data_IF_754496440239
#
_entry.id   IF_754496440239
#
_cell.length_a   1.000
_cell.length_b   1.000
_cell.length_c   1.000
_cell.angle_alpha   90.00
_cell.angle_beta   90.00
_cell.angle_gamma   90.00
#
_symmetry.space_group_name_H-M   'P 1'
#
loop_
_entity.id
_entity.type
_entity.pdbx_description
1 polymer ?
#
# COMPACT_ATOMS: atom_id res chain seq x y z
N UNK A 1 -13.83 -21.74 -44.79
CA UNK A 1 -14.16 -21.55 -43.57
C UNK A 1 -13.74 -20.26 -42.82
N UNK A 2 -14.23 -18.99 -42.66
CA UNK A 2 -13.71 -17.68 -42.01
C UNK A 2 -12.93 -17.91 -40.36
N UNK A 3 -12.09 -18.06 -40.62
CA UNK A 3 -11.65 -17.81 -39.15
C UNK A 3 -11.94 -16.77 -38.32
N UNK A 4 -12.79 -16.59 -37.30
CA UNK A 4 -13.56 -15.65 -36.86
C UNK A 4 -11.89 -14.83 -36.24
N UNK A 5 -11.62 -13.46 -35.78
CA UNK A 5 -10.90 -12.67 -35.13
C UNK A 5 -10.77 -13.19 -33.79
N UNK A 6 -9.85 -13.96 -33.16
CA UNK A 6 -9.36 -14.42 -31.89
C UNK A 6 -9.18 -12.71 -31.59
N UNK A 7 -10.02 -12.18 -30.56
CA UNK A 7 -9.68 -10.91 -29.87
C UNK A 7 -8.14 -10.80 -29.09
N UNK A 8 -7.71 -10.11 -29.02
CA UNK A 8 -6.10 -10.13 -28.13
C UNK A 8 -6.24 -10.31 -26.73
N UNK A 9 -6.30 -10.93 -25.54
CA UNK A 9 -6.33 -10.57 -24.48
C UNK A 9 -6.29 -9.41 -23.84
N UNK A 10 -6.90 -8.78 -22.55
CA UNK A 10 -6.87 -7.54 -22.06
C UNK A 10 -5.19 -7.72 -21.63
N UNK A 11 -4.38 -6.31 -22.22
CA UNK A 11 -3.40 -6.13 -21.38
C UNK A 11 -3.08 -6.22 -19.65
N UNK A 12 -2.10 -6.90 -19.60
CA UNK A 12 -2.65 -7.07 -17.50
C UNK A 12 -1.86 -5.10 -17.33
N UNK A 13 -2.79 -4.76 -16.21
CA UNK A 13 -2.55 -3.47 -15.79
C UNK A 13 -1.18 -3.66 -14.62
N UNK A 14 -0.38 -2.72 -14.59
CA UNK A 14 0.16 -2.82 -12.82
C UNK A 14 -0.68 -2.93 -11.93
N UNK A 15 -1.78 -2.21 -11.61
CA UNK A 15 -2.72 -2.63 -10.31
C UNK A 15 -3.21 -4.12 -10.78
N UNK A 16 -3.23 -4.96 -11.56
CA UNK A 16 -3.68 -6.32 -11.61
C UNK A 16 -2.49 -6.85 -11.23
N UNK A 17 -1.30 -6.62 -11.30
CA UNK A 17 0.20 -7.25 -10.93
C UNK A 17 0.28 -7.14 -9.28
N UNK A 18 -0.04 -5.97 -8.80
CA UNK A 18 -0.40 -5.34 -7.35
C UNK A 18 -1.29 -6.28 -6.45
N UNK A 19 -2.53 -6.44 -7.64
CA UNK A 19 -3.31 -7.44 -6.81
C UNK A 19 -2.68 -8.48 -6.72
N UNK A 20 -2.43 -9.38 -7.66
CA UNK A 20 -2.24 -10.33 -7.59
C UNK A 20 -0.93 -10.70 -6.36
N UNK A 21 -0.04 -9.82 -6.48
CA UNK A 21 1.03 -9.62 -5.51
C UNK A 21 0.15 -9.77 -3.47
N UNK A 22 -0.39 -8.89 -3.87
CA UNK A 22 -1.17 -8.46 -2.17
C UNK A 22 -1.94 -9.62 -1.68
N UNK A 23 -2.14 -10.76 -2.89
CA UNK A 23 -3.35 -11.95 -2.34
C UNK A 23 -2.66 -13.01 -3.22
N UNK A 24 -1.40 -13.37 -3.21
CA UNK A 24 -0.46 -14.40 -3.34
C UNK A 24 -1.02 -15.45 -3.21
N UNK A 25 -1.54 -15.80 -1.89
CA UNK A 25 -2.89 -16.86 -1.43
C UNK A 25 -4.02 -16.79 -1.84
N UNK A 26 -4.46 -16.26 -2.92
CA UNK A 26 -6.14 -15.92 -2.96
C UNK A 26 -7.15 -15.59 -1.87
N UNK A 27 -6.40 -15.36 -0.97
CA UNK A 27 -7.62 -14.71 0.22
C UNK A 27 -7.17 -13.36 1.24
N UNK A 28 -6.05 -12.46 0.43
CA UNK A 28 -5.60 -11.45 0.98
C UNK A 28 -6.72 -10.03 1.16
N UNK A 29 -6.98 -10.17 2.50
CA UNK A 29 -7.18 -8.49 2.84
C UNK A 29 -6.94 -7.13 2.22
N UNK A 30 -6.21 -7.05 1.96
CA UNK A 30 -5.43 -6.16 1.22
C UNK A 30 -6.06 -6.25 -0.41
N UNK A 31 -5.74 -7.37 -1.00
CA UNK A 31 -6.24 -7.66 -2.67
C UNK A 31 -7.80 -6.86 -2.15
N UNK A 32 -8.49 -7.40 -1.57
CA UNK A 32 -10.07 -7.36 -1.43
C UNK A 32 -10.44 -5.65 -1.77
N UNK A 33 -9.35 -4.85 -0.31
CA UNK A 33 -9.85 -3.63 -0.16
C UNK A 33 -9.70 -3.24 -1.53
N UNK A 34 -7.87 -3.03 -2.40
CA UNK A 34 -7.41 -2.47 -3.13
C UNK A 34 -8.39 -2.59 -4.50
N UNK A 35 -9.03 -3.71 -4.67
CA UNK A 35 -9.88 -4.43 -5.62
C UNK A 35 -11.18 -3.52 -5.35
N UNK A 36 -11.69 -3.65 -4.11
CA UNK A 36 -12.99 -2.97 -4.63
C UNK A 36 -13.01 -1.16 -3.83
N UNK A 37 -12.04 -0.50 -4.41
CA UNK A 37 -11.18 0.83 -4.19
C UNK A 37 -10.93 1.31 -5.72
N UNK A 38 -10.63 0.13 -6.38
CA UNK A 38 -9.96 0.40 -7.89
C UNK A 38 -9.15 0.69 -7.42
N UNK A 39 -7.88 0.84 -6.67
CA UNK A 39 -6.51 1.60 -6.28
C UNK A 39 -5.99 0.54 -5.21
N UNK A 40 -4.63 0.88 -5.72
CA UNK A 40 -3.49 0.62 -4.85
C UNK A 40 -3.14 1.99 -3.84
N UNK A 41 -3.64 3.33 -4.07
CA UNK A 41 -3.19 4.20 -3.58
C UNK A 41 -3.51 4.18 -1.99
N UNK A 42 -3.03 4.60 -1.20
CA UNK A 42 -3.30 5.14 0.29
C UNK A 42 -2.81 6.81 0.75
N UNK A 43 -3.54 7.69 1.10
CA UNK A 43 -3.19 8.41 1.36
C UNK A 43 -3.10 8.50 3.07
N UNK A 44 -1.84 9.69 3.28
CA UNK A 44 -0.90 9.08 4.47
C UNK A 44 -0.90 10.09 5.21
N UNK A 45 -1.06 9.86 6.69
CA UNK A 45 -1.06 10.99 8.15
C UNK A 45 -0.36 10.38 8.77
N UNK A 46 0.47 11.72 9.54
CA UNK A 46 1.92 11.09 10.00
C UNK A 46 1.68 11.05 11.83
N UNK A 47 0.14 11.87 12.26
CA UNK A 47 -0.31 12.13 13.50
C UNK A 47 -1.61 11.22 13.64
N UNK A 48 -2.25 10.44 12.42
CA UNK A 48 -3.13 9.58 12.24
C UNK A 48 -4.64 10.54 11.89
N UNK A 49 -4.49 11.29 11.70
CA UNK A 49 -5.68 12.16 11.28
C UNK A 49 -5.21 13.41 10.16
N UNK A 50 -4.60 14.06 10.33
CA UNK A 50 -4.14 15.24 8.87
C UNK A 50 -3.58 14.43 8.13
N UNK A 51 -3.89 14.16 6.35
CA UNK A 51 -3.43 13.69 5.48
C UNK A 51 -2.04 14.98 4.97
N UNK A 52 -1.23 14.38 4.96
CA UNK A 52 0.00 14.65 4.24
C UNK A 52 1.04 14.34 3.50
N UNK A 53 0.03 13.17 2.95
CA UNK A 53 0.95 11.90 1.58
C UNK A 53 0.28 11.24 1.51
N UNK A 54 0.94 10.84 0.41
CA UNK A 54 0.39 9.23 -0.15
C UNK A 54 1.82 8.01 -0.15
N UNK A 55 0.63 7.04 0.23
CA UNK A 55 1.91 6.19 -0.42
C UNK A 55 0.69 4.99 -1.63
N UNK A 56 1.64 4.75 -2.54
CA UNK A 56 1.20 4.06 -4.04
C UNK A 56 2.24 2.33 -4.35
N UNK A 57 1.28 1.64 -3.92
CA UNK A 57 1.95 0.34 -4.18
C UNK A 57 2.10 0.07 -5.46
N UNK A 58 3.16 -0.22 -6.11
CA UNK A 58 3.83 -0.55 -7.71
C UNK A 58 4.10 -2.05 -7.61
N UNK A 59 3.77 -2.52 -8.89
CA UNK A 59 4.36 -3.64 -9.15
C UNK A 59 6.03 -4.30 -8.48
N UNK A 60 6.18 -5.58 -8.48
CA UNK A 60 7.28 -6.22 -8.02
C UNK A 60 8.07 -5.62 -6.47
N UNK A 61 6.97 -5.49 -5.60
CA UNK A 61 7.35 -4.92 -4.23
C UNK A 61 7.95 -3.43 -3.91
N UNK A 62 7.38 -2.32 -5.18
CA UNK A 62 8.20 -1.48 -5.03
C UNK A 62 6.82 -0.38 -4.77
N UNK A 63 7.26 0.84 -3.97
CA UNK A 63 5.73 1.97 -3.62
C UNK A 63 6.83 3.27 -4.21
N UNK A 64 5.76 4.16 -4.16
CA UNK A 64 6.26 5.75 -4.00
C UNK A 64 5.43 6.47 -3.61
N UNK A 65 6.01 7.61 -2.80
CA UNK A 65 5.69 8.33 -2.09
C UNK A 65 5.81 9.74 -2.39
N UNK A 66 5.15 10.82 -2.14
CA UNK A 66 6.19 12.29 -2.12
C UNK A 66 7.27 12.52 -2.12
N UNK A 67 7.86 11.84 -1.20
CA UNK A 67 9.46 11.80 -0.62
C UNK A 67 10.45 11.00 -1.09
N UNK A 68 10.07 9.98 -0.82
CA UNK A 68 10.67 9.07 -2.09
C UNK A 68 10.56 8.23 -2.42
N UNK A 69 11.33 6.83 -2.98
CA UNK A 69 11.03 5.29 -3.32
C UNK A 69 10.79 4.73 -1.99
N UNK A 70 10.29 3.93 -2.26
CA UNK A 70 10.45 2.48 -1.24
C UNK A 70 10.38 1.43 -1.59
N UNK A 71 9.89 0.28 -1.26
CA UNK A 71 9.77 -1.36 -0.71
C UNK A 71 8.42 -1.55 0.54
N UNK A 72 7.63 -2.56 -0.67
CA UNK A 72 6.54 -3.39 0.40
C UNK A 72 6.17 -4.85 -0.20
N UNK A 73 5.90 -5.34 1.13
CA UNK A 73 5.40 -6.67 1.00
C UNK A 73 4.66 -7.24 2.15
N UNK A 74 3.43 -8.30 2.17
CA UNK A 74 2.63 -8.74 2.85
C UNK A 74 3.78 -9.85 3.82
N UNK A 75 3.12 -9.56 4.83
CA UNK A 75 4.95 -10.58 5.85
C UNK A 75 3.76 -12.18 6.07
N UNK A 76 4.09 -13.38 5.85
CA UNK A 76 3.57 -14.18 5.33
C UNK A 76 3.16 -15.08 6.51
N UNK A 77 3.44 -14.14 8.19
CA UNK A 77 3.27 -15.02 9.00
C UNK A 77 2.26 -14.49 9.87
N UNK A 78 1.46 -13.16 9.07
CA UNK A 78 0.19 -11.68 9.89
C UNK A 78 0.27 -11.45 8.24
N UNK A 79 -0.87 -11.67 7.61
CA UNK A 79 -1.08 -11.55 6.12
C UNK A 79 -2.18 -10.43 6.08
N UNK A 80 -2.54 -9.93 7.24
CA UNK A 80 -2.98 -8.43 7.73
C UNK A 80 -2.13 -7.44 7.76
N UNK A 81 -0.67 -7.90 7.93
CA UNK A 81 0.82 -6.72 8.31
C UNK A 81 0.99 -6.22 6.71
N UNK A 82 1.20 -5.09 6.51
CA UNK A 82 2.24 -5.12 4.89
C UNK A 82 3.13 -4.34 5.84
N UNK A 83 4.38 -4.54 5.37
CA UNK A 83 5.78 -4.50 5.45
C UNK A 83 6.06 -2.81 4.62
N UNK A 84 6.16 -1.52 4.88
CA UNK A 84 6.12 -0.73 4.24
C UNK A 84 7.78 0.20 4.79
N UNK A 85 8.33 -0.20 3.62
CA UNK A 85 10.22 0.61 3.66
C UNK A 85 10.04 1.53 2.77
N UNK A 86 10.70 2.91 3.67
CA UNK A 86 10.64 4.32 2.76
C UNK A 86 11.14 5.26 3.51
N UNK A 87 12.30 6.29 2.90
CA UNK A 87 13.39 6.80 3.26
C UNK A 87 14.37 5.90 4.50
N UNK A 88 13.88 6.29 6.01
CA UNK A 88 15.16 6.05 6.87
C UNK A 88 14.01 4.85 7.58
N UNK A 89 13.27 4.27 7.38
CA UNK A 89 11.92 3.57 8.26
C UNK A 89 11.34 2.81 7.47
N UNK A 90 10.91 1.37 8.28
CA UNK A 90 10.67 0.32 8.26
C UNK A 90 9.13 0.88 8.75
N UNK A 91 7.88 0.25 8.08
CA UNK A 91 6.65 0.25 8.97
C UNK A 91 6.00 -0.35 8.92
N UNK A 92 5.46 -1.10 10.03
CA UNK A 92 4.52 -2.40 9.90
C UNK A 92 2.87 -1.70 10.39
N UNK A 93 2.28 -2.02 8.91
CA UNK A 93 0.68 -1.19 9.09
C UNK A 93 0.27 -2.52 8.99
N UNK A 94 -0.52 -2.37 10.14
CA UNK A 94 -1.80 -3.40 10.39
C UNK A 94 -2.99 -2.82 9.49
N UNK A 95 -3.63 -3.51 8.84
CA UNK A 95 -5.61 -3.68 8.46
C UNK A 95 -6.18 -3.25 9.32
N UNK A 96 -6.46 -2.13 8.42
CA UNK A 96 -8.36 -1.91 9.23
C UNK A 96 -9.33 -1.17 8.32
N UNK A 97 -10.47 -1.81 8.25
CA UNK A 97 -11.44 -1.23 6.71
C UNK A 97 -10.94 -0.10 6.33
N UNK A 98 -11.30 -0.19 5.27
CA UNK A 98 -10.65 1.32 4.25
C UNK A 98 -9.50 1.80 4.72
N UNK A 99 -8.10 1.05 4.70
CA UNK A 99 -6.68 1.50 5.14
C UNK A 99 -6.24 0.86 5.93
N UNK A 100 -5.29 1.53 6.92
CA UNK A 100 -4.15 0.94 7.78
C UNK A 100 -3.35 1.52 8.98
N UNK A 101 -3.06 1.28 9.85
CA UNK A 101 -2.39 1.92 11.11
C UNK A 101 -0.86 1.14 11.16
N UNK A 102 -0.29 2.46 11.41
CA UNK A 102 1.13 2.08 11.38
C UNK A 102 1.20 1.68 12.87
N UNK A 103 1.35 0.51 13.62
CA UNK A 103 2.00 0.08 14.49
C UNK A 103 3.19 0.02 15.16
N UNK A 104 3.61 -0.75 14.21
CA UNK A 104 5.14 -0.37 14.69
C UNK A 104 5.98 0.36 13.66
N UNK A 105 7.05 1.06 13.67
CA UNK A 105 8.06 2.12 13.01
C UNK A 105 9.39 1.25 13.70
N UNK A 106 10.25 0.95 12.52
CA UNK A 106 11.77 0.96 12.82
C UNK A 106 12.80 1.87 12.20
N UNK A 107 13.62 2.28 12.71
CA UNK A 107 15.08 2.57 11.97
C UNK A 107 15.59 1.47 11.22
N UNK A 108 15.31 1.30 9.99
CA UNK A 108 15.97 0.06 9.12
C UNK A 108 18.01 0.50 9.56
N UNK A 109 18.48 1.30 9.23
CA UNK A 109 19.81 1.10 10.02
C UNK A 109 19.89 0.40 11.10
N UNK A 110 19.44 0.72 12.31
CA UNK A 110 19.52 0.30 13.34
C UNK A 110 18.72 -0.74 14.07
N UNK A 111 17.61 -0.93 13.48
CA UNK A 111 16.40 -1.98 13.83
C UNK A 111 15.71 -1.69 14.87
N UNK A 112 16.00 -0.19 15.40
CA UNK A 112 15.02 0.03 16.80
C UNK A 112 14.20 0.62 16.35
N UNK A 113 13.13 0.62 17.21
CA UNK A 113 11.62 0.95 17.09
C UNK A 113 12.15 2.62 17.49
N UNK A 114 10.85 3.29 16.78
CA UNK A 114 11.04 4.59 17.10
C UNK A 114 9.51 5.35 17.52
N UNK A 115 8.58 4.30 17.54
CA UNK A 115 7.35 5.00 18.05
C UNK A 115 7.10 4.88 19.64
N UNK A 116 7.12 5.98 20.36
CA UNK A 116 7.10 6.80 21.61
C UNK A 116 5.70 6.03 21.86
N UNK A 117 5.69 5.32 23.31
CA UNK A 117 4.37 5.32 23.93
C UNK A 117 3.11 6.31 23.68
N UNK A 118 2.27 6.32 23.83
CA UNK A 118 1.32 7.49 23.50
C UNK A 118 1.12 8.44 22.55
N UNK A 119 2.00 8.21 21.52
CA UNK A 119 2.78 9.28 20.28
C UNK A 119 1.21 8.80 19.05
N UNK A 120 0.60 9.42 18.70
CA UNK A 120 -0.38 9.91 17.55
C UNK A 120 0.53 8.82 16.67
N UNK A 121 -0.46 7.22 15.99
CA UNK A 121 0.50 5.91 15.37
C UNK A 121 -0.05 7.39 14.12
N UNK A 122 0.63 6.57 12.89
CA UNK A 122 0.54 7.01 11.51
C UNK A 122 -0.61 6.48 10.92
N UNK A 123 -1.25 6.48 10.16
CA UNK A 123 -2.85 5.55 9.67
C UNK A 123 -2.64 6.28 7.90
N UNK A 124 -2.84 5.10 7.39
CA UNK A 124 -3.32 5.49 5.78
C UNK A 124 -5.01 5.11 5.70
N UNK A 125 -5.74 5.65 4.30
CA UNK A 125 -6.91 5.08 4.02
C UNK A 125 -6.77 5.45 2.50
N UNK A 126 -7.75 4.15 2.13
CA UNK A 126 -7.51 3.61 0.75
C UNK A 126 -8.22 4.99 -0.22
N UNK A 127 -7.18 5.32 -1.28
CA UNK A 127 -8.35 6.56 -2.18
C UNK A 127 -8.45 5.95 -3.32
N UNK A 128 -10.16 6.39 -3.33
CA UNK A 128 -10.77 5.97 -4.76
C UNK A 128 -9.97 6.08 -5.58
N UNK A 129 -10.22 5.13 -7.04
CA UNK A 129 -9.53 5.87 -7.96
C UNK A 129 -8.07 6.46 -8.22
N UNK A 130 -7.39 6.21 -7.51
CA UNK A 130 -6.12 6.75 -7.09
C UNK A 130 -6.01 8.55 -7.29
N UNK A 131 -7.12 8.86 -6.10
CA UNK A 131 -6.95 10.55 -6.16
C UNK A 131 -6.39 10.45 -5.31
N UNK A 132 -4.91 10.88 -5.36
CA UNK A 132 -3.80 11.36 -4.62
C UNK A 132 -4.31 12.80 -3.78
N UNK A 133 -5.20 13.67 -4.21
CA UNK A 133 -5.36 14.69 -3.51
C UNK A 133 -4.91 15.90 -3.62
N UNK A 134 -4.57 16.17 -4.30
CA UNK A 134 -3.69 17.97 -4.54
C UNK A 134 -4.12 18.95 -3.36
N UNK A 135 -3.37 18.74 -2.68
CA UNK A 135 -2.68 19.99 -1.57
C UNK A 135 -1.57 20.70 -3.10
N UNK A 136 -2.94 21.65 -3.94
CA UNK A 136 -1.94 22.93 -4.02
C UNK A 136 -1.87 23.74 -2.97
N UNK A 137 -0.33 23.63 -2.43
CA UNK A 137 0.08 24.74 -1.80
C UNK A 137 0.06 25.97 -3.17
#
# INVERSE_FOLDING_TARGET
MAQLPVEPAPAITERDMVLAELGADGNGVWQKMCRSAASTTFLWAHNGTNKNGFVQLLPGGKLVTPWCLGTWKVLPTTPDVLDLSFGSSQHLCHYKDGGFVVEQKRAIRTGRDNLKPGAPKSTGWISPNNNRGHNRA
#
